data_IF_129801402299
#
_entry.id   IF_129801402299
#
_cell.length_a   1.000
_cell.length_b   1.000
_cell.length_c   1.000
_cell.angle_alpha   90.00
_cell.angle_beta   90.00
_cell.angle_gamma   90.00
#
_symmetry.space_group_name_H-M   'P 1'
#
loop_
_entity.id
_entity.type
_entity.pdbx_description
1 polymer ?
#
# COMPACT_ATOMS: atom_id res chain seq x y z
N UNK A 1 -25.47 -25.60 -52.29
CA UNK A 1 -24.65 -26.14 -53.57
C UNK A 1 -22.89 -26.05 -53.27
N UNK A 2 -22.39 -27.25 -53.84
CA UNK A 2 -20.83 -27.48 -53.83
C UNK A 2 -20.31 -27.47 -55.45
N UNK A 3 -19.66 -26.18 -55.12
CA UNK A 3 -18.63 -25.97 -55.88
C UNK A 3 -17.22 -26.56 -56.16
N UNK A 4 -16.89 -27.02 -57.40
CA UNK A 4 -16.04 -27.67 -57.60
C UNK A 4 -15.05 -26.62 -58.72
N UNK A 5 -13.60 -26.76 -58.08
CA UNK A 5 -12.94 -26.05 -59.04
C UNK A 5 -12.95 -26.86 -60.46
N UNK A 6 -13.22 -26.49 -61.45
CA UNK A 6 -12.30 -26.91 -62.70
C UNK A 6 -13.21 -27.05 -63.96
N UNK A 7 -12.88 -26.62 -65.30
CA UNK A 7 -13.45 -26.12 -66.34
C UNK A 7 -14.38 -26.95 -66.55
N UNK A 8 -15.76 -26.67 -66.46
CA UNK A 8 -16.60 -27.77 -66.61
C UNK A 8 -17.71 -27.13 -68.06
N UNK A 9 -18.05 -28.20 -69.46
CA UNK A 9 -18.99 -27.86 -69.74
C UNK A 9 -20.41 -27.71 -69.42
N UNK A 10 -20.96 -27.76 -68.62
CA UNK A 10 -22.16 -28.29 -68.20
C UNK A 10 -22.19 -28.03 -66.63
N UNK A 11 -23.22 -27.61 -65.69
CA UNK A 11 -23.66 -27.59 -64.59
C UNK A 11 -24.74 -28.51 -64.59
N UNK A 12 -23.97 -29.28 -63.61
CA UNK A 12 -24.90 -30.14 -62.93
C UNK A 12 -24.99 -29.81 -61.67
N UNK A 13 -26.79 -29.57 -61.49
CA UNK A 13 -27.39 -29.06 -59.77
C UNK A 13 -27.94 -30.57 -59.48
N UNK A 14 -27.36 -30.96 -58.32
CA UNK A 14 -27.41 -31.93 -57.66
C UNK A 14 -28.60 -31.88 -56.50
N UNK A 15 -30.34 -32.22 -56.99
CA UNK A 15 -31.06 -31.63 -55.66
C UNK A 15 -30.87 -32.84 -55.18
N UNK A 16 -30.49 -32.95 -53.58
CA UNK A 16 -30.23 -33.75 -52.80
C UNK A 16 -32.01 -33.90 -52.80
N UNK A 17 -32.76 -34.96 -52.83
CA UNK A 17 -34.15 -35.06 -52.29
C UNK A 17 -34.12 -35.08 -50.94
N UNK A 18 -34.68 -34.13 -50.01
CA UNK A 18 -35.25 -34.74 -48.89
C UNK A 18 -35.54 -35.50 -47.94
N UNK A 19 -34.99 -36.50 -47.97
CA UNK A 19 -35.20 -37.99 -47.55
C UNK A 19 -36.76 -36.75 -45.93
N UNK A 20 -37.52 -37.32 -46.64
CA UNK A 20 -39.08 -37.15 -45.56
C UNK A 20 -38.69 -38.17 -44.25
N UNK A 21 -38.72 -37.58 -43.16
CA UNK A 21 -38.36 -38.50 -42.30
C UNK A 21 -40.00 -38.79 -41.73
N UNK A 22 -40.46 -39.60 -41.04
CA UNK A 22 -41.64 -40.38 -40.73
C UNK A 22 -41.87 -40.37 -39.30
N UNK A 23 -40.92 -39.98 -38.74
CA UNK A 23 -40.67 -39.47 -36.84
C UNK A 23 -39.40 -38.69 -36.69
N UNK A 24 -39.29 -37.90 -35.88
CA UNK A 24 -38.83 -37.44 -35.15
C UNK A 24 -38.53 -36.98 -33.26
N UNK A 25 -37.95 -36.13 -33.24
CA UNK A 25 -37.86 -36.33 -31.39
C UNK A 25 -37.19 -34.59 -31.38
N UNK A 26 -37.71 -33.67 -30.57
CA UNK A 26 -37.25 -33.04 -30.23
C UNK A 26 -37.26 -32.29 -28.26
N UNK A 27 -35.99 -32.49 -28.05
CA UNK A 27 -35.51 -32.17 -26.34
C UNK A 27 -35.52 -30.58 -25.77
N UNK A 28 -35.79 -30.71 -24.63
CA UNK A 28 -35.83 -29.56 -24.33
C UNK A 28 -34.43 -29.33 -23.11
N UNK A 29 -33.80 -27.81 -23.13
CA UNK A 29 -32.76 -28.04 -22.16
C UNK A 29 -32.98 -28.70 -21.18
N UNK A 30 -32.31 -28.98 -20.03
CA UNK A 30 -32.71 -29.23 -18.62
C UNK A 30 -33.34 -27.49 -17.78
N UNK A 31 -34.64 -28.45 -17.66
CA UNK A 31 -34.70 -27.07 -16.49
C UNK A 31 -35.11 -27.00 -15.24
N UNK A 32 -35.00 -26.40 -14.55
CA UNK A 32 -35.24 -26.36 -13.19
C UNK A 32 -33.67 -25.81 -12.40
N UNK A 33 -33.26 -25.75 -10.98
CA UNK A 33 -33.98 -26.64 -10.49
C UNK A 33 -34.91 -26.39 -9.72
N UNK A 34 -35.75 -27.24 -9.58
CA UNK A 34 -36.84 -26.76 -8.49
C UNK A 34 -37.20 -26.93 -7.60
N UNK A 35 -37.66 -27.05 -6.22
CA UNK A 35 -38.13 -27.71 -4.83
C UNK A 35 -39.59 -28.11 -4.68
N UNK A 36 -40.33 -27.48 -6.19
CA UNK A 36 -41.37 -28.56 -6.25
C UNK A 36 -41.54 -28.74 -7.64
N UNK A 37 -42.42 -29.55 -7.97
CA UNK A 37 -43.14 -30.07 -9.44
C UNK A 37 -44.72 -30.12 -9.20
N UNK A 38 -45.26 -29.18 -9.88
CA UNK A 38 -46.82 -29.10 -10.27
C UNK A 38 -47.51 -29.90 -11.48
N UNK A 39 -47.01 -28.89 -12.16
CA UNK A 39 -48.17 -29.53 -13.59
C UNK A 39 -47.41 -29.41 -14.97
N UNK A 40 -46.85 -30.12 -16.01
CA UNK A 40 -46.88 -30.28 -17.37
C UNK A 40 -47.82 -29.85 -17.87
N UNK A 41 -47.61 -28.99 -18.72
CA UNK A 41 -48.31 -28.30 -19.89
C UNK A 41 -47.82 -28.40 -21.35
N UNK A 42 -48.76 -28.95 -22.38
CA UNK A 42 -48.14 -28.18 -23.48
C UNK A 42 -49.72 -28.19 -24.56
N UNK A 43 -49.27 -27.37 -25.51
CA UNK A 43 -50.24 -27.14 -26.87
C UNK A 43 -49.56 -27.38 -28.20
N UNK A 44 -50.19 -28.35 -29.00
CA UNK A 44 -50.05 -28.55 -30.21
C UNK A 44 -51.23 -29.04 -31.24
N UNK A 45 -51.00 -28.88 -32.83
CA UNK A 45 -52.10 -29.51 -33.68
C UNK A 45 -50.94 -30.22 -34.54
N UNK A 46 -52.09 -30.69 -35.49
CA UNK A 46 -51.86 -31.40 -36.20
C UNK A 46 -51.61 -30.10 -37.54
N UNK A 47 -51.21 -30.58 -38.76
CA UNK A 47 -51.39 -29.37 -40.06
C UNK A 47 -52.36 -30.09 -41.10
N UNK A 48 -52.75 -31.28 -40.70
CA UNK A 48 -53.42 -32.19 -41.99
C UNK A 48 -54.68 -32.86 -40.71
N UNK A 49 -56.16 -32.99 -41.82
CA UNK A 49 -57.08 -33.58 -40.68
C UNK A 49 -57.37 -35.00 -41.18
N UNK A 50 -56.21 -35.86 -41.73
CA UNK A 50 -55.74 -36.80 -41.68
C UNK A 50 -55.37 -37.83 -40.17
N UNK A 51 -55.32 -38.94 -40.04
CA UNK A 51 -55.11 -39.71 -38.87
C UNK A 51 -53.84 -40.44 -38.85
N UNK A 52 -52.99 -39.89 -39.28
CA UNK A 52 -51.42 -40.31 -39.39
C UNK A 52 -50.28 -40.08 -38.38
N UNK A 53 -50.63 -39.05 -37.85
CA UNK A 53 -50.01 -38.23 -36.78
C UNK A 53 -50.21 -39.03 -35.13
N UNK A 54 -49.20 -39.76 -34.63
CA UNK A 54 -48.81 -39.75 -33.13
C UNK A 54 -47.93 -38.77 -32.60
N UNK A 55 -48.31 -38.04 -31.01
CA UNK A 55 -47.33 -37.59 -30.32
C UNK A 55 -47.51 -38.29 -29.32
N UNK A 56 -46.40 -38.32 -28.48
CA UNK A 56 -46.03 -38.54 -26.77
C UNK A 56 -44.94 -38.01 -26.47
N UNK A 57 -44.73 -37.23 -25.21
CA UNK A 57 -43.96 -36.77 -24.44
C UNK A 57 -43.33 -37.76 -23.50
N UNK A 58 -41.93 -37.62 -23.14
CA UNK A 58 -41.01 -38.49 -22.07
C UNK A 58 -40.87 -37.05 -21.16
N UNK A 59 -41.08 -37.13 -19.83
CA UNK A 59 -40.69 -36.49 -18.54
C UNK A 59 -39.82 -37.41 -18.08
N UNK A 60 -38.18 -36.51 -18.10
CA UNK A 60 -37.28 -37.05 -17.98
C UNK A 60 -36.94 -36.32 -16.54
N UNK A 61 -36.88 -36.78 -15.41
CA UNK A 61 -36.24 -36.42 -14.24
C UNK A 61 -34.68 -36.58 -14.41
N UNK A 62 -33.83 -35.67 -13.96
CA UNK A 62 -32.62 -35.30 -13.79
C UNK A 62 -31.89 -34.93 -12.57
N UNK A 63 -30.70 -36.11 -11.94
CA UNK A 63 -30.42 -35.88 -10.97
C UNK A 63 -29.19 -34.57 -10.77
N UNK A 64 -28.81 -34.04 -9.55
CA UNK A 64 -27.96 -32.77 -9.81
C UNK A 64 -26.51 -33.65 -10.00
N UNK A 65 -26.45 -34.99 -10.21
CA UNK A 65 -25.43 -35.61 -10.77
C UNK A 65 -25.10 -35.86 -12.33
N UNK A 66 -26.80 -35.84 -13.16
CA UNK A 66 -26.53 -35.19 -14.18
C UNK A 66 -27.03 -36.88 -14.70
N UNK A 67 -27.42 -37.79 -13.99
CA UNK A 67 -28.03 -38.82 -14.12
C UNK A 67 -29.56 -38.90 -14.68
N UNK A 68 -29.86 -39.27 -15.64
CA UNK A 68 -31.40 -38.76 -15.90
C UNK A 68 -32.10 -40.40 -16.03
N UNK A 69 -33.81 -40.07 -15.69
CA UNK A 69 -34.61 -40.92 -15.58
C UNK A 69 -35.82 -40.81 -16.25
N UNK A 70 -36.45 -41.87 -17.32
CA UNK A 70 -38.13 -41.45 -17.48
C UNK A 70 -39.09 -41.51 -16.35
N UNK A 71 -39.46 -40.41 -15.87
CA UNK A 71 -40.68 -40.25 -14.69
C UNK A 71 -41.76 -40.85 -15.66
N UNK A 72 -42.37 -40.26 -16.45
CA UNK A 72 -43.17 -40.60 -17.19
C UNK A 72 -43.32 -40.28 -18.40
N UNK A 73 -44.59 -40.96 -19.35
CA UNK A 73 -44.56 -41.18 -20.79
C UNK A 73 -46.25 -40.27 -20.71
N UNK A 74 -46.24 -39.57 -21.44
CA UNK A 74 -47.83 -38.71 -21.63
C UNK A 74 -48.25 -38.72 -23.18
N UNK A 75 -49.15 -39.31 -23.30
CA UNK A 75 -49.71 -39.46 -24.77
C UNK A 75 -50.40 -37.94 -25.42
N UNK A 76 -50.79 -37.87 -26.20
CA UNK A 76 -51.54 -36.72 -27.28
C UNK A 76 -53.36 -36.46 -26.29
N UNK A 77 -53.50 -37.66 -25.84
CA UNK A 77 -54.82 -36.45 -24.98
C UNK A 77 -54.77 -36.26 -23.87
N UNK A 78 -53.94 -36.02 -23.30
CA UNK A 78 -53.31 -35.66 -22.08
C UNK A 78 -52.47 -34.41 -22.23
N UNK A 79 -53.10 -32.76 -22.04
CA UNK A 79 -52.82 -31.90 -22.30
C UNK A 79 -52.20 -31.43 -21.42
N UNK A 80 -52.60 -31.38 -20.18
CA UNK A 80 -52.43 -30.87 -18.79
C UNK A 80 -52.11 -32.16 -17.47
N UNK A 81 -50.92 -32.67 -16.97
CA UNK A 81 -50.48 -33.33 -17.20
C UNK A 81 -50.10 -33.46 -15.23
N UNK A 82 -50.35 -34.15 -14.14
CA UNK A 82 -50.00 -33.95 -12.67
C UNK A 82 -48.37 -34.68 -12.57
N UNK A 83 -47.51 -33.44 -12.37
CA UNK A 83 -46.51 -33.98 -11.91
C UNK A 83 -45.94 -33.87 -10.69
N UNK A 84 -47.18 -33.42 -9.35
CA UNK A 84 -46.56 -33.26 -8.08
C UNK A 84 -46.02 -34.34 -7.40
N UNK A 85 -46.72 -35.35 -8.20
CA UNK A 85 -45.78 -36.45 -7.45
C UNK A 85 -43.99 -36.70 -7.74
N UNK A 86 -43.24 -36.13 -8.30
CA UNK A 86 -42.02 -35.86 -8.69
C UNK A 86 -41.42 -35.39 -7.47
N UNK A 87 -40.31 -36.27 -6.69
CA UNK A 87 -39.53 -35.93 -5.65
C UNK A 87 -38.23 -34.96 -6.51
N UNK A 88 -38.26 -33.58 -6.07
CA UNK A 88 -38.13 -32.36 -6.58
C UNK A 88 -36.06 -32.91 -5.61
N UNK A 89 -36.17 -33.23 -4.52
CA UNK A 89 -35.23 -33.29 -3.87
C UNK A 89 -34.09 -34.74 -5.07
N UNK A 90 -34.55 -35.78 -5.26
CA UNK A 90 -34.04 -36.51 -6.32
C UNK A 90 -33.94 -35.60 -7.41
N UNK A 91 -34.94 -35.86 -8.04
CA UNK A 91 -34.94 -34.81 -9.34
C UNK A 91 -35.38 -33.35 -9.55
N UNK A 92 -34.36 -32.32 -8.96
CA UNK A 92 -34.24 -30.71 -9.01
C UNK A 92 -34.67 -30.55 -10.35
N UNK A 93 -34.35 -31.30 -11.37
CA UNK A 93 -34.04 -30.87 -12.99
C UNK A 93 -34.92 -31.74 -13.69
N UNK A 94 -36.36 -31.17 -14.58
CA UNK A 94 -36.36 -32.04 -15.82
C UNK A 94 -36.35 -31.73 -16.80
N UNK A 95 -36.39 -32.61 -17.85
CA UNK A 95 -36.36 -32.47 -19.23
C UNK A 95 -37.22 -33.26 -19.99
N UNK A 96 -37.52 -32.60 -20.85
CA UNK A 96 -38.95 -32.41 -21.97
C UNK A 96 -38.53 -33.31 -23.32
N UNK A 97 -39.17 -34.50 -23.84
CA UNK A 97 -38.69 -35.11 -24.77
C UNK A 97 -39.82 -35.59 -25.81
N UNK A 98 -40.44 -34.25 -26.83
CA UNK A 98 -41.30 -34.96 -27.83
C UNK A 98 -40.76 -35.89 -28.48
N UNK A 99 -41.83 -36.86 -28.74
CA UNK A 99 -41.58 -38.32 -30.12
C UNK A 99 -43.14 -37.47 -31.20
N UNK A 100 -43.03 -37.34 -32.01
CA UNK A 100 -43.53 -37.14 -33.05
C UNK A 100 -43.36 -38.42 -34.24
N UNK A 101 -44.48 -38.72 -34.53
CA UNK A 101 -44.56 -39.95 -36.16
C UNK A 101 -45.87 -39.35 -36.77
N UNK A 102 -45.61 -39.11 -38.29
CA UNK A 102 -46.89 -39.59 -39.28
C UNK A 102 -46.14 -40.21 -40.24
N UNK A 103 -47.18 -41.64 -40.39
CA UNK A 103 -46.85 -41.92 -41.42
C UNK A 103 -47.56 -42.22 -42.50
N UNK A 104 -48.15 -41.38 -43.10
CA UNK A 104 -49.17 -40.90 -44.33
C UNK A 104 -48.17 -39.78 -45.15
N UNK A 105 -48.15 -38.56 -44.69
CA UNK A 105 -47.45 -37.33 -45.01
C UNK A 105 -46.67 -37.13 -44.65
N UNK A 106 -45.82 -37.68 -43.43
CA UNK A 106 -44.87 -36.84 -43.08
C UNK A 106 -44.78 -35.53 -42.85
N UNK A 107 -45.76 -35.15 -42.52
CA UNK A 107 -45.44 -33.67 -41.80
C UNK A 107 -45.45 -33.78 -40.31
N UNK A 108 -44.41 -33.40 -39.49
CA UNK A 108 -44.22 -33.33 -38.11
C UNK A 108 -45.57 -32.55 -37.28
N UNK A 109 -45.80 -32.98 -35.98
CA UNK A 109 -47.13 -32.40 -35.44
C UNK A 109 -46.89 -31.23 -34.92
N UNK A 110 -47.03 -30.46 -35.12
CA UNK A 110 -46.70 -28.81 -35.04
C UNK A 110 -47.06 -28.25 -33.46
N UNK A 111 -46.11 -28.28 -32.52
CA UNK A 111 -45.54 -28.02 -31.16
C UNK A 111 -45.82 -26.73 -31.15
N UNK A 112 -47.01 -26.07 -30.35
CA UNK A 112 -46.79 -24.46 -29.75
C UNK A 112 -45.90 -23.96 -28.95
N UNK A 113 -46.26 -24.63 -27.69
CA UNK A 113 -45.39 -24.73 -26.00
C UNK A 113 -45.61 -26.35 -25.28
N UNK A 114 -44.72 -26.12 -24.34
CA UNK A 114 -44.31 -26.76 -23.62
C UNK A 114 -44.15 -26.37 -22.29
N UNK A 115 -45.21 -26.63 -21.15
CA UNK A 115 -43.96 -26.37 -20.16
C UNK A 115 -44.40 -26.69 -18.35
N UNK A 116 -43.78 -26.59 -17.88
CA UNK A 116 -43.49 -26.88 -16.31
C UNK A 116 -43.84 -25.98 -15.33
N UNK A 117 -44.52 -26.41 -14.91
CA UNK A 117 -44.85 -25.32 -13.30
C UNK A 117 -44.13 -25.93 -12.36
N UNK A 118 -43.92 -25.41 -11.06
CA UNK A 118 -43.00 -25.78 -10.07
C UNK A 118 -43.22 -24.76 -9.07
N UNK A 119 -42.62 -24.97 -7.93
CA UNK A 119 -41.58 -23.66 -7.22
C UNK A 119 -40.32 -24.37 -7.59
N UNK A 120 -39.75 -22.98 -7.96
CA UNK A 120 -38.61 -22.99 -8.28
C UNK A 120 -37.14 -22.36 -7.15
N UNK A 121 -36.18 -23.42 -6.80
CA UNK A 121 -34.99 -22.59 -5.66
C UNK A 121 -35.26 -21.29 -5.93
N UNK A 122 -34.57 -20.13 -5.17
CA UNK A 122 -33.73 -18.83 -4.83
C UNK A 122 -33.14 -18.71 -6.11
N UNK A 123 -32.95 -17.42 -6.48
CA UNK A 123 -32.17 -16.92 -7.43
C UNK A 123 -31.14 -15.41 -6.76
N UNK A 124 -30.13 -15.56 -6.71
CA UNK A 124 -29.45 -14.56 -6.39
C UNK A 124 -28.39 -13.87 -7.29
N UNK A 125 -27.95 -12.46 -7.29
CA UNK A 125 -27.29 -12.37 -8.60
C UNK A 125 -26.28 -11.25 -7.81
N UNK A 126 -25.15 -11.02 -8.03
CA UNK A 126 -24.02 -10.05 -8.45
C UNK A 126 -24.74 -9.05 -9.17
N UNK A 127 -24.97 -7.62 -7.81
CA UNK A 127 -25.50 -6.43 -8.76
C UNK A 127 -25.01 -5.18 -8.44
N UNK A 128 -23.85 -5.21 -9.65
CA UNK A 128 -22.89 -3.71 -9.59
C UNK A 128 -22.98 -2.46 -9.95
N UNK A 129 -24.72 -2.90 -10.66
CA UNK A 129 -25.49 -1.89 -10.71
C UNK A 129 -25.82 -0.72 -9.98
N UNK A 130 -26.18 -1.70 -8.41
CA UNK A 130 -26.78 -0.83 -7.28
C UNK A 130 -25.42 -0.62 -6.20
N UNK A 131 -24.45 -1.29 -6.21
CA UNK A 131 -23.56 -0.96 -5.81
C UNK A 131 -22.11 -1.98 -5.81
N UNK A 132 -20.93 -1.06 -6.05
CA UNK A 132 -19.95 -1.65 -6.47
C UNK A 132 -18.62 -0.50 -5.77
N UNK A 133 -18.20 -0.46 -5.38
CA UNK A 133 -16.65 0.27 -4.85
C UNK A 133 -15.50 -0.60 -4.97
N UNK A 134 -14.60 -0.61 -5.65
CA UNK A 134 -13.44 -0.58 -5.00
C UNK A 134 -12.43 0.19 -6.48
N UNK A 135 -11.19 0.11 -5.81
CA UNK A 135 -10.12 1.31 -6.73
C UNK A 135 -9.53 -0.04 -7.26
N UNK A 136 -9.46 0.42 -8.46
CA UNK A 136 -8.23 -0.35 -9.43
C UNK A 136 -6.48 0.02 -9.06
N UNK A 137 -6.20 0.93 -8.43
CA UNK A 137 -4.42 1.03 -8.46
C UNK A 137 -4.80 1.94 -6.93
N UNK A 138 -3.81 1.31 -6.14
CA UNK A 138 -3.68 2.28 -4.57
C UNK A 138 -2.02 1.87 -4.26
N UNK A 139 -1.74 3.04 -3.80
CA UNK A 139 0.31 3.20 -3.20
C UNK A 139 -0.28 2.29 -1.90
N UNK A 140 1.04 1.29 -1.91
CA UNK A 140 1.28 0.21 -0.98
C UNK A 140 1.20 0.50 0.62
N UNK A 141 0.53 0.28 1.26
CA UNK A 141 -0.48 0.65 2.42
C UNK A 141 -1.32 1.31 2.59
N UNK A 142 -1.79 2.19 1.30
CA UNK A 142 -3.60 2.15 1.50
C UNK A 142 -4.46 1.16 1.83
N UNK A 143 -5.34 1.61 2.34
CA UNK A 143 -6.67 0.83 2.66
C UNK A 143 -7.53 1.41 1.74
N UNK A 144 -7.77 0.12 0.79
CA UNK A 144 -8.58 -0.13 -0.23
C UNK A 144 -10.24 -0.94 0.29
N UNK A 145 -11.23 0.08 0.07
CA UNK A 145 -12.64 -0.68 0.65
C UNK A 145 -13.07 -1.29 -1.11
N UNK A 146 -13.50 -2.10 -0.65
CA UNK A 146 -14.16 -3.31 -1.50
C UNK A 146 -15.62 -3.54 -0.83
N UNK A 147 -16.87 -2.92 -1.92
CA UNK A 147 -18.39 -2.95 -1.67
C UNK A 147 -18.79 -3.53 -2.62
N UNK A 148 -19.59 -4.45 -2.47
CA UNK A 148 -20.44 -5.46 -4.01
C UNK A 148 -21.87 -5.41 -3.24
N UNK A 149 -22.89 -5.12 -4.04
CA UNK A 149 -24.03 -6.00 -3.71
C UNK A 149 -24.34 -7.23 -4.67
N UNK A 150 -25.31 -7.92 -3.33
CA UNK A 150 -25.44 -9.12 -4.01
C UNK A 150 -27.30 -9.43 -3.70
N UNK A 151 -27.73 -9.55 -5.00
CA UNK A 151 -29.39 -9.51 -4.41
C UNK A 151 -30.29 -10.92 -5.02
N UNK A 152 -31.06 -11.28 -4.33
CA UNK A 152 -31.85 -11.81 -4.27
C UNK A 152 -33.33 -11.28 -5.68
N UNK A 153 -33.12 -12.22 -6.49
CA UNK A 153 -33.64 -11.61 -7.77
C UNK A 153 -34.98 -12.30 -8.56
N UNK A 154 -35.03 -13.53 -7.31
CA UNK A 154 -36.18 -14.91 -7.56
C UNK A 154 -37.80 -14.01 -6.86
N UNK A 155 -38.52 -14.38 -6.88
CA UNK A 155 -39.62 -14.38 -5.83
C UNK A 155 -39.28 -15.30 -4.38
N UNK A 156 -38.57 -16.32 -4.48
CA UNK A 156 -38.42 -17.04 -3.31
C UNK A 156 -37.29 -16.87 -2.09
N UNK A 157 -37.36 -16.64 -1.08
CA UNK A 157 -36.70 -16.55 -0.03
C UNK A 157 -35.41 -17.74 -0.04
N UNK A 158 -34.27 -17.39 -0.29
CA UNK A 158 -33.19 -18.41 0.70
C UNK A 158 -33.59 -18.59 1.97
N UNK A 159 -33.52 -20.06 1.93
CA UNK A 159 -33.27 -21.24 3.34
C UNK A 159 -32.70 -20.48 4.51
N UNK A 160 -31.17 -20.02 4.43
CA UNK A 160 -30.13 -20.16 5.59
C UNK A 160 -29.48 -18.73 4.91
N UNK A 161 -28.60 -17.89 5.77
CA UNK A 161 -27.59 -16.73 5.49
C UNK A 161 -26.73 -17.06 4.59
N UNK A 162 -26.12 -16.38 3.36
CA UNK A 162 -25.11 -16.52 2.46
C UNK A 162 -23.55 -16.75 2.88
N UNK A 163 -22.88 -17.63 2.82
CA UNK A 163 -21.40 -17.60 2.47
C UNK A 163 -20.83 -16.69 1.58
N UNK A 164 -20.12 -15.96 2.00
CA UNK A 164 -19.12 -15.18 1.15
C UNK A 164 -17.54 -15.68 1.21
N UNK A 165 -17.14 -16.37 0.07
CA UNK A 165 -15.54 -16.16 -0.30
C UNK A 165 -15.18 -15.24 -1.09
N UNK A 166 -14.00 -14.53 -0.23
CA UNK A 166 -13.03 -13.33 -0.72
C UNK A 166 -11.51 -13.69 -0.58
N UNK A 167 -11.10 -14.14 -1.77
CA UNK A 167 -9.70 -14.17 -2.00
C UNK A 167 -9.17 -12.94 -2.30
N UNK A 168 -7.72 -12.70 -2.06
CA UNK A 168 -6.43 -11.95 -2.89
C UNK A 168 -5.97 -12.93 -3.25
N UNK A 169 -5.52 -13.04 -4.69
CA UNK A 169 -4.36 -13.65 -5.51
C UNK A 169 -3.45 -12.46 -5.44
N UNK A 170 -2.06 -13.01 -4.63
CA UNK A 170 -0.87 -12.06 -4.98
C UNK A 170 -0.51 -12.16 -6.19
N UNK A 171 0.76 -11.31 -6.34
CA UNK A 171 1.75 -11.06 -7.54
C UNK A 171 2.61 -12.69 -8.22
N UNK A 172 2.75 -13.16 -7.19
CA UNK A 172 3.10 -14.75 -7.03
C UNK A 172 2.25 -15.81 -7.59
N UNK A 173 1.48 -15.55 -7.38
CA UNK A 173 -0.15 -15.94 -7.60
C UNK A 173 -1.13 -17.45 -6.44
N UNK A 174 -0.33 -16.71 -5.14
CA UNK A 174 -0.70 -17.13 -3.85
C UNK A 174 -1.60 -16.34 -3.61
N UNK A 175 -2.94 -17.46 -3.36
CA UNK A 175 -4.19 -16.96 -2.99
C UNK A 175 -4.36 -17.25 -1.46
N UNK A 176 -4.62 -15.78 -0.90
CA UNK A 176 -5.05 -15.22 0.43
C UNK A 176 -6.44 -15.17 0.66
N UNK A 177 -6.87 -16.49 1.26
CA UNK A 177 -8.08 -16.61 1.82
C UNK A 177 -8.80 -15.77 2.91
N UNK A 178 -9.57 -14.48 2.90
CA UNK A 178 -10.33 -14.40 3.71
C UNK A 178 -11.57 -14.57 4.25
N UNK A 179 -11.93 -15.02 5.55
CA UNK A 179 -13.01 -14.99 6.04
C UNK A 179 -14.08 -13.81 6.29
N UNK A 180 -14.86 -13.77 5.29
CA UNK A 180 -15.67 -13.00 5.90
C UNK A 180 -17.27 -13.77 6.54
N UNK A 181 -17.96 -12.43 7.80
CA UNK A 181 -19.15 -12.78 8.15
C UNK A 181 -19.87 -13.52 7.39
N UNK A 182 -20.66 -14.72 7.73
CA UNK A 182 -22.04 -14.66 6.65
C UNK A 182 -23.09 -13.61 6.43
N UNK A 183 -23.55 -13.44 5.10
CA UNK A 183 -24.02 -12.69 5.17
C UNK A 183 -25.65 -12.75 6.00
N UNK A 184 -26.61 -12.18 5.66
CA UNK A 184 -27.91 -12.21 6.27
C UNK A 184 -28.76 -13.12 5.39
N UNK A 185 -29.93 -13.72 5.81
CA UNK A 185 -30.91 -14.17 4.86
C UNK A 185 -31.56 -13.52 3.84
N UNK A 186 -31.33 -13.91 2.75
CA UNK A 186 -32.36 -12.68 1.75
C UNK A 186 -34.00 -13.36 1.48
N UNK A 187 -34.46 -12.71 1.20
CA UNK A 187 -36.15 -12.64 1.49
C UNK A 187 -35.80 -12.22 -0.04
N UNK A 188 -36.98 -12.08 -0.74
CA UNK A 188 -37.47 -11.73 -2.59
C UNK A 188 -37.07 -10.38 -2.26
N UNK A 189 -36.32 -9.70 -3.55
CA UNK A 189 -36.06 -8.47 -3.62
C UNK A 189 -34.68 -7.90 -3.03
N UNK A 190 -34.41 -8.82 -2.04
CA UNK A 190 -33.42 -7.89 -0.49
C UNK A 190 -32.30 -8.27 -1.49
N UNK A 191 -31.13 -7.06 -0.74
CA UNK A 191 -30.26 -7.14 -0.97
C UNK A 191 -28.74 -7.44 0.10
N UNK A 192 -27.74 -7.78 -0.31
CA UNK A 192 -26.87 -8.45 0.98
C UNK A 192 -25.75 -7.38 0.52
N UNK A 193 -24.70 -6.14 0.97
CA UNK A 193 -23.37 -5.59 0.78
C UNK A 193 -22.83 -6.76 1.17
N UNK A 194 -21.20 -6.96 0.35
CA UNK A 194 -20.31 -7.56 0.57
C UNK A 194 -19.26 -6.72 1.19
N UNK A 195 -18.70 -6.67 2.01
CA UNK A 195 -17.77 -5.47 2.41
C UNK A 195 -16.79 -5.94 2.83
N UNK A 196 -15.53 -5.16 2.54
CA UNK A 196 -13.99 -5.63 3.13
C UNK A 196 -12.83 -4.40 2.67
N UNK A 197 -12.43 -4.18 3.72
CA UNK A 197 -11.22 -3.36 3.64
C UNK A 197 -9.89 -3.90 3.40
N UNK A 198 -9.13 -3.90 2.43
CA UNK A 198 -8.07 -4.32 1.66
C UNK A 198 -6.78 -3.64 2.72
N UNK A 199 -6.25 -4.33 3.27
CA UNK A 199 -4.61 -3.55 3.63
C UNK A 199 -3.64 -3.93 2.94
N UNK A 200 -2.79 -3.45 2.00
CA UNK A 200 -2.12 -3.40 -0.01
C UNK A 200 -0.83 -3.80 0.84
N UNK A 201 -0.87 -3.39 2.17
CA UNK A 201 0.75 -3.53 2.52
C UNK A 201 1.46 -4.66 2.02
N UNK A 202 0.93 -5.50 2.25
CA UNK A 202 1.49 -7.00 1.53
C UNK A 202 1.34 -7.37 0.32
N UNK A 203 0.40 -6.68 -0.44
CA UNK A 203 0.02 -6.99 -1.99
C UNK A 203 0.82 -6.13 -3.03
N UNK A 204 2.13 -5.52 -2.83
CA UNK A 204 2.75 -4.57 -4.17
C UNK A 204 2.72 -5.63 -5.37
N UNK A 205 2.30 -5.03 -6.74
CA UNK A 205 1.98 -5.32 -7.71
C UNK A 205 0.55 -5.62 -8.35
N UNK A 206 0.34 -6.43 -9.03
CA UNK A 206 -0.79 -7.02 -9.34
C UNK A 206 -1.32 -7.95 -8.58
N UNK A 207 -2.28 -7.98 -8.26
CA UNK A 207 -3.44 -9.07 -7.37
C UNK A 207 -4.43 -9.04 -8.29
N UNK A 208 -5.38 -9.63 -7.85
CA UNK A 208 -6.86 -10.50 -8.24
C UNK A 208 -7.63 -10.68 -7.36
N UNK A 209 -8.70 -9.90 -6.97
CA UNK A 209 -9.85 -10.21 -6.30
C UNK A 209 -10.77 -11.26 -6.44
N UNK A 210 -10.95 -11.90 -6.33
CA UNK A 210 -11.86 -13.50 -6.22
C UNK A 210 -13.09 -13.12 -5.00
N UNK A 211 -14.23 -13.18 -5.32
CA UNK A 211 -15.73 -12.73 -4.45
C UNK A 211 -16.48 -14.26 -5.36
N UNK A 212 -16.70 -14.85 -4.54
CA UNK A 212 -18.12 -16.03 -4.63
C UNK A 212 -18.80 -15.95 -3.52
N UNK A 213 -20.01 -15.51 -3.86
CA UNK A 213 -21.53 -15.84 -2.96
C UNK A 213 -22.07 -16.99 -3.53
N UNK A 214 -22.73 -17.63 -1.88
CA UNK A 214 -22.99 -19.09 -2.24
C UNK A 214 -21.98 -20.05 -2.85
N UNK A 215 -20.53 -19.90 -2.34
CA UNK A 215 -19.21 -20.80 -2.63
C UNK A 215 -20.26 -22.58 -2.23
N UNK A 216 -20.21 -23.31 -2.94
CA UNK A 216 -20.19 -24.84 -2.66
C UNK A 216 -21.85 -25.02 -2.83
N UNK A 217 -22.43 -24.25 -3.80
CA UNK A 217 -24.03 -24.28 -3.84
C UNK A 217 -24.67 -24.83 -2.48
N UNK A 218 -24.30 -24.27 -1.30
CA UNK A 218 -24.97 -24.52 0.37
C UNK A 218 -26.09 -24.30 0.28
N UNK A 219 -26.47 -23.26 -0.64
CA UNK A 219 -27.92 -22.92 -0.55
C UNK A 219 -28.55 -23.04 -2.12
N UNK A 220 -29.54 -24.02 -2.67
CA UNK A 220 -29.70 -24.30 -3.89
C UNK A 220 -30.08 -22.81 -4.79
N UNK A 221 -29.37 -22.53 -6.32
CA UNK A 221 -29.93 -21.37 -7.15
C UNK A 221 -30.48 -22.36 -8.36
N UNK A 222 -30.78 -20.92 -9.32
CA UNK A 222 -31.29 -21.58 -10.69
C UNK A 222 -29.84 -21.51 -11.67
N UNK A 223 -28.87 -20.51 -10.95
CA UNK A 223 -27.90 -20.40 -11.79
C UNK A 223 -26.28 -20.18 -10.42
N UNK A 224 -25.28 -19.98 -10.99
CA UNK A 224 -23.93 -19.64 -10.22
C UNK A 224 -22.93 -18.82 -10.71
N UNK A 225 -23.09 -18.74 -12.13
CA UNK A 225 -21.70 -17.99 -12.51
C UNK A 225 -22.12 -16.59 -12.63
N UNK A 226 -23.28 -16.14 -11.99
CA UNK A 226 -23.70 -14.59 -12.12
C UNK A 226 -23.25 -14.24 -10.25
N UNK A 227 -22.33 -15.35 -9.80
CA UNK A 227 -22.38 -15.08 -7.80
C UNK A 227 -21.07 -14.47 -7.78
N UNK A 228 -20.14 -14.63 -8.69
CA UNK A 228 -18.61 -14.44 -9.62
C UNK A 228 -17.83 -13.41 -9.54
N UNK A 229 -17.10 -12.83 -9.30
CA UNK A 229 -16.49 -11.87 -9.24
C UNK A 229 -15.40 -11.55 -9.71
N UNK A 230 -14.43 -11.50 -10.51
CA UNK A 230 -12.90 -11.42 -10.85
C UNK A 230 -12.84 -9.54 -10.91
N UNK A 231 -11.74 -9.69 -10.02
CA UNK A 231 -11.51 -7.75 -9.79
C UNK A 231 -10.06 -7.79 -9.97
N UNK A 232 -8.99 -6.69 -10.91
CA UNK A 232 -7.87 -6.49 -10.88
C UNK A 232 -7.93 -5.21 -9.38
N UNK A 233 -6.33 -5.57 -9.12
CA UNK A 233 -5.96 -4.18 -8.27
C UNK A 233 -4.43 -4.22 -8.27
N UNK A 234 -3.74 -3.26 -8.85
CA UNK A 234 -2.67 -2.73 -8.83
C UNK A 234 -2.37 -2.12 -7.92
N UNK A 235 -1.30 -2.47 -7.21
CA UNK A 235 -0.51 -1.96 -5.65
C UNK A 235 0.98 -1.57 -6.36
N UNK A 236 1.03 -0.06 -6.16
CA UNK A 236 2.19 0.77 -6.88
C UNK A 236 3.21 0.14 -5.01
N UNK A 237 4.58 -0.76 -5.82
CA UNK A 237 5.42 -1.17 -4.87
C UNK A 237 5.70 0.63 -4.25
N UNK A 238 6.06 0.76 -2.92
CA UNK A 238 6.92 1.28 -2.13
C UNK A 238 8.66 1.37 -2.47
N UNK A 239 9.09 1.58 -3.83
CA UNK A 239 10.58 1.67 -3.43
C UNK A 239 11.46 2.61 -3.30
N UNK A 240 10.96 3.39 -2.65
CA UNK A 240 11.87 4.54 -2.31
C UNK A 240 12.21 4.84 -0.83
N UNK A 241 13.79 4.71 -0.69
CA UNK A 241 14.27 4.80 0.43
C UNK A 241 14.24 6.16 1.72
N UNK A 242 13.91 5.79 2.68
CA UNK A 242 14.03 6.82 3.49
C UNK A 242 15.17 7.73 3.87
N UNK A 243 14.91 9.08 4.21
CA UNK A 243 15.93 10.15 4.69
C UNK A 243 16.65 10.05 6.19
N UNK A 244 17.68 9.91 5.94
CA UNK A 244 18.47 9.82 7.50
C UNK A 244 19.23 11.39 7.23
N UNK A 245 18.68 11.62 8.53
CA UNK A 245 19.12 13.37 9.00
C UNK A 245 19.50 13.26 10.60
N UNK A 246 21.00 13.97 10.70
CA UNK A 246 21.74 13.67 11.94
C UNK A 246 22.25 15.09 12.04
N UNK A 247 21.63 15.91 13.50
CA UNK A 247 22.56 17.10 13.64
C UNK A 247 22.91 16.91 15.35
N UNK A 248 24.13 17.70 15.73
CA UNK A 248 24.64 17.59 16.95
C UNK A 248 24.54 19.40 17.62
N UNK A 249 23.96 19.09 18.59
CA UNK A 249 23.69 20.34 19.21
C UNK A 249 22.86 21.25 18.13
N UNK A 250 21.96 20.94 16.96
CA UNK A 250 21.21 21.31 16.21
C UNK A 250 22.05 21.76 14.76
N UNK A 251 23.35 21.23 14.78
CA UNK A 251 23.95 21.47 13.62
C UNK A 251 24.59 20.45 12.76
N UNK A 252 24.89 20.13 11.82
CA UNK A 252 25.60 19.45 10.79
C UNK A 252 26.89 18.98 11.30
N UNK A 253 27.75 18.47 11.07
CA UNK A 253 28.77 18.47 11.49
C UNK A 253 30.05 17.72 10.78
N UNK A 254 30.67 17.98 9.96
CA UNK A 254 31.97 17.05 9.36
C UNK A 254 32.76 16.15 10.30
N UNK A 255 33.27 15.76 9.48
CA UNK A 255 34.45 13.92 9.83
C UNK A 255 34.95 14.46 10.48
N UNK A 256 35.58 14.07 11.96
CA UNK A 256 36.47 15.10 13.11
C UNK A 256 35.92 16.45 13.30
N UNK A 257 35.15 17.02 12.93
CA UNK A 257 35.16 17.92 13.85
C UNK A 257 35.06 17.42 15.57
N UNK A 258 34.87 18.58 16.67
CA UNK A 258 34.93 18.90 17.84
C UNK A 258 33.42 18.82 18.25
N UNK A 259 33.15 18.14 19.32
CA UNK A 259 31.60 17.92 19.82
C UNK A 259 31.88 18.28 21.11
N UNK A 260 30.57 18.26 21.89
CA UNK A 260 30.37 18.57 23.25
C UNK A 260 30.35 16.89 24.05
N UNK A 261 31.14 16.86 24.83
CA UNK A 261 30.56 15.11 25.74
C UNK A 261 29.70 15.53 26.15
N UNK A 262 28.75 16.11 25.89
CA UNK A 262 27.19 15.73 26.15
C UNK A 262 26.09 16.63 25.13
N UNK A 263 26.58 15.93 23.93
CA UNK A 263 26.02 16.70 22.85
C UNK A 263 24.27 16.37 23.07
N UNK A 264 23.19 17.04 22.23
CA UNK A 264 22.61 16.79 21.74
C UNK A 264 22.21 15.95 20.32
N UNK A 265 22.32 14.95 20.06
CA UNK A 265 22.19 14.43 18.82
C UNK A 265 20.64 14.17 18.11
N UNK A 266 20.27 14.56 17.68
CA UNK A 266 18.44 14.89 16.90
C UNK A 266 18.99 14.00 15.82
N UNK A 267 18.24 12.85 15.51
CA UNK A 267 18.06 11.88 14.23
C UNK A 267 16.74 11.76 13.58
N UNK A 268 16.48 12.30 12.54
CA UNK A 268 15.16 12.22 11.77
C UNK A 268 15.55 11.32 10.60
N UNK A 269 14.53 9.79 10.90
CA UNK A 269 14.33 9.12 9.58
C UNK A 269 12.92 9.83 9.32
N UNK A 270 12.79 9.92 7.81
CA UNK A 270 11.91 10.66 6.89
C UNK A 270 11.43 9.57 5.76
N UNK A 271 10.34 9.11 5.83
CA UNK A 271 9.72 8.64 4.65
C UNK A 271 8.78 9.58 3.58
N UNK A 272 8.76 8.88 2.72
CA UNK A 272 7.14 9.45 1.63
C UNK A 272 5.96 8.95 2.19
N UNK A 273 6.42 7.98 2.10
CA UNK A 273 4.81 6.89 2.38
C UNK A 273 4.07 7.71 3.25
N UNK A 274 2.67 8.09 2.39
CA UNK A 274 1.71 8.51 3.44
C UNK A 274 1.18 7.40 4.23
N UNK A 275 0.95 6.59 3.87
CA UNK A 275 0.02 5.23 4.31
C UNK A 275 0.53 4.20 5.96
N UNK A 276 2.12 4.16 5.67
CA UNK A 276 2.80 3.24 6.72
C UNK A 276 3.45 4.52 7.57
N UNK A 277 3.12 4.51 8.44
CA UNK A 277 4.03 5.27 9.56
C UNK A 277 5.73 4.97 10.34
N UNK A 278 6.15 5.41 10.40
CA UNK A 278 7.30 5.14 10.70
C UNK A 278 6.92 5.09 12.51
N UNK A 279 6.52 4.10 13.07
CA UNK A 279 5.98 4.10 13.92
C UNK A 279 6.78 3.26 15.58
N UNK A 280 7.60 2.59 14.78
CA UNK A 280 8.01 1.50 15.81
C UNK A 280 9.44 1.86 15.47
N UNK A 281 10.42 1.74 16.70
CA UNK A 281 11.78 1.78 17.54
C UNK A 281 12.41 0.91 16.58
N UNK A 282 11.90 -0.24 16.03
CA UNK A 282 12.92 -1.51 14.98
C UNK A 282 13.55 -0.76 13.95
N UNK A 283 12.77 0.17 13.57
CA UNK A 283 13.27 0.79 12.35
C UNK A 283 14.71 1.54 12.34
N UNK A 284 15.06 1.98 13.25
CA UNK A 284 15.84 3.05 13.62
C UNK A 284 17.14 1.96 14.89
N UNK A 285 18.67 1.79 14.22
CA UNK A 285 19.56 1.57 15.49
C UNK A 285 20.84 2.29 15.51
N UNK A 286 21.15 3.03 16.72
CA UNK A 286 22.31 3.76 17.08
C UNK A 286 23.20 2.85 17.51
N UNK A 287 24.43 3.09 17.31
CA UNK A 287 25.58 2.59 17.84
C UNK A 287 26.44 3.98 17.92
N UNK A 288 27.31 3.95 19.10
CA UNK A 288 28.54 4.32 18.92
C UNK A 288 29.98 3.61 19.08
N UNK A 289 31.43 4.06 18.15
CA UNK A 289 32.22 3.66 18.38
C UNK A 289 32.91 4.29 18.89
N UNK A 290 33.50 3.82 20.23
CA UNK A 290 34.19 4.78 21.51
C UNK A 290 35.85 4.51 21.15
N UNK A 291 37.01 5.40 21.34
CA UNK A 291 38.17 5.47 21.75
C UNK A 291 39.19 4.44 21.68
N UNK A 292 38.28 3.63 22.31
CA UNK A 292 38.86 2.48 22.95
C UNK A 292 38.75 0.98 21.43
N UNK A 293 38.19 1.51 20.72
CA UNK A 293 37.30 0.61 19.38
C UNK A 293 35.79 0.17 20.18
N UNK A 294 36.18 0.21 21.60
CA UNK A 294 34.38 -1.02 21.86
C UNK A 294 33.27 -0.04 20.90
N UNK A 295 32.42 -1.26 20.74
CA UNK A 295 31.19 -0.73 19.57
C UNK A 295 30.22 -0.81 20.95
N UNK A 296 29.25 0.47 20.97
CA UNK A 296 28.37 0.37 21.93
C UNK A 296 26.75 0.43 21.24
N UNK A 297 26.16 -0.09 21.51
CA UNK A 297 24.30 -0.15 20.90
C UNK A 297 23.71 0.55 22.12
N UNK A 298 23.00 1.90 21.64
CA UNK A 298 22.53 2.32 22.35
C UNK A 298 20.49 1.71 22.20
N UNK A 299 20.16 1.49 23.48
CA UNK A 299 18.44 1.07 23.54
C UNK A 299 17.41 2.32 23.68
N UNK A 300 16.45 2.15 23.77
CA UNK A 300 15.42 3.52 23.58
C UNK A 300 15.36 3.04 25.00
N UNK A 301 15.08 3.95 25.88
CA UNK A 301 15.04 4.73 26.95
C UNK A 301 15.71 5.84 27.65
N UNK A 302 16.30 5.92 28.43
CA UNK A 302 16.59 7.35 29.35
C UNK A 302 17.96 8.24 28.36
N UNK A 303 18.72 7.71 27.48
CA UNK A 303 19.46 8.17 26.91
C UNK A 303 18.80 8.05 25.26
N UNK A 304 17.59 7.41 24.85
CA UNK A 304 17.58 7.41 23.59
C UNK A 304 15.83 7.44 23.52
N UNK A 305 15.44 8.53 23.09
CA UNK A 305 14.06 9.33 23.00
C UNK A 305 13.25 8.93 21.84
N UNK A 306 12.13 8.14 21.38
CA UNK A 306 12.13 8.00 20.12
C UNK A 306 10.28 8.89 19.93
N UNK A 307 10.20 9.47 19.17
CA UNK A 307 9.28 10.29 18.66
C UNK A 307 8.27 9.77 17.78
N UNK A 308 7.53 9.38 17.19
CA UNK A 308 6.71 8.25 16.47
C UNK A 308 6.43 9.28 15.14
N UNK A 309 6.46 9.06 13.90
CA UNK A 309 5.68 9.88 12.74
C UNK A 309 4.01 9.93 12.85
N UNK A 310 3.80 11.05 12.53
CA UNK A 310 2.14 10.99 12.66
C UNK A 310 1.62 11.45 11.23
N UNK A 311 1.09 10.35 10.50
CA UNK A 311 0.62 11.27 9.27
C UNK A 311 -0.67 11.53 9.05
N UNK A 312 -1.28 12.00 10.10
CA UNK A 312 -2.50 13.23 10.28
C UNK A 312 -2.29 14.56 9.59
N UNK A 313 -0.89 15.33 10.35
CA UNK A 313 -0.10 16.21 10.44
C UNK A 313 0.58 16.12 8.47
N UNK A 314 0.46 15.08 7.89
CA UNK A 314 0.91 14.65 6.37
C UNK A 314 2.72 14.76 6.43
N UNK A 315 3.55 14.27 7.58
CA UNK A 315 4.47 14.46 7.85
C UNK A 315 5.14 13.26 8.18
N UNK A 316 5.65 12.09 7.27
CA UNK A 316 5.95 10.72 7.61
C UNK A 316 7.55 11.08 8.33
N UNK A 317 8.27 11.66 9.72
CA UNK A 317 9.55 11.58 9.91
C UNK A 317 9.00 11.05 11.50
N UNK A 318 10.11 10.08 11.41
CA UNK A 318 10.10 9.80 12.92
C UNK A 318 11.36 10.82 13.30
N UNK A 319 11.71 11.07 15.11
CA UNK A 319 12.51 12.14 15.40
C UNK A 319 13.35 10.96 16.38
N UNK A 320 14.67 10.98 17.34
CA UNK A 320 15.43 10.29 17.80
C UNK A 320 15.73 11.30 18.55
N UNK A 321 15.58 11.25 20.10
CA UNK A 321 16.52 12.46 20.71
C UNK A 321 17.86 12.06 21.61
N UNK A 322 18.75 11.67 20.92
CA UNK A 322 19.96 10.91 21.50
C UNK A 322 20.92 12.12 22.72
N UNK A 323 21.11 11.73 23.81
CA UNK A 323 20.94 12.32 25.16
C UNK A 323 22.56 11.58 25.33
N UNK A 324 23.43 11.26 24.66
CA UNK A 324 24.61 10.35 25.47
C UNK A 324 25.52 11.66 25.79
N UNK A 325 26.69 10.33 27.20
CA UNK A 325 27.37 11.13 27.94
C UNK A 325 29.10 10.40 27.39
N UNK A 326 29.81 11.25 26.90
CA UNK A 326 31.02 10.58 26.10
C UNK A 326 32.03 11.60 27.24
N UNK A 327 32.36 10.58 28.37
CA UNK A 327 33.46 10.64 29.34
C UNK A 327 34.93 10.70 28.88
N UNK A 328 35.42 10.16 28.05
CA UNK A 328 36.57 9.73 27.59
C UNK A 328 36.79 10.95 26.56
N UNK A 329 38.32 11.72 26.77
CA UNK A 329 38.85 12.27 25.26
C UNK A 329 39.03 11.26 24.60
N UNK A 330 38.83 11.74 23.17
CA UNK A 330 39.53 10.67 21.68
C UNK A 330 38.57 11.19 20.68
N UNK A 331 38.84 10.04 20.13
CA UNK A 331 37.45 9.78 18.75
C UNK A 331 36.94 8.79 19.03
N UNK A 332 35.58 9.09 18.67
CA UNK A 332 34.63 8.66 18.50
C UNK A 332 33.73 8.38 17.10
N UNK A 333 32.85 7.59 16.48
CA UNK A 333 32.21 7.46 15.44
C UNK A 333 30.66 7.37 15.78
N UNK A 334 30.19 7.84 15.32
CA UNK A 334 28.43 7.29 15.54
C UNK A 334 27.79 6.17 14.52
N UNK A 335 27.30 5.81 14.28
CA UNK A 335 26.54 4.81 13.26
C UNK A 335 25.65 4.71 13.88
N UNK A 336 24.57 5.40 12.62
CA UNK A 336 23.03 5.16 12.58
C UNK A 336 22.38 4.18 11.37
N UNK A 337 22.00 3.44 11.59
CA UNK A 337 21.11 2.48 10.16
C UNK A 337 19.55 2.80 10.67
N UNK A 338 19.22 3.11 9.51
CA UNK A 338 17.52 3.16 9.61
C UNK A 338 16.87 2.78 8.09
N UNK A 339 15.40 2.51 8.48
CA UNK A 339 15.05 1.42 7.24
C UNK A 339 13.46 2.04 7.53
N UNK A 340 12.32 1.67 6.30
CA UNK A 340 11.07 2.30 6.66
C UNK A 340 10.31 0.95 6.87
N UNK A 341 9.24 1.19 6.89
CA UNK A 341 8.30 -0.09 7.13
C UNK A 341 7.93 -1.53 6.40
N UNK A 342 8.41 -1.03 5.10
CA UNK A 342 8.21 -2.26 4.00
C UNK A 342 10.30 -2.67 4.04
N UNK A 343 10.75 -2.14 4.31
CA UNK A 343 12.40 -2.45 4.95
C UNK A 343 13.39 -1.88 3.87
N UNK A 344 12.88 -0.81 3.25
CA UNK A 344 13.93 0.40 1.97
C UNK A 344 14.56 0.63 2.81
N UNK A 345 16.00 0.66 3.31
CA UNK A 345 17.24 1.25 3.88
C UNK A 345 17.45 2.84 3.69
N UNK A 346 17.52 3.65 5.08
CA UNK A 346 18.01 4.61 4.39
C UNK A 346 19.52 4.96 4.06
N UNK A 347 19.33 4.78 2.88
CA UNK A 347 21.12 4.31 2.16
C UNK A 347 21.76 3.13 1.95
N UNK A 348 22.54 3.03 0.86
CA UNK A 348 23.60 1.71 0.65
C UNK A 348 23.94 1.42 2.37
N UNK A 349 24.45 2.07 2.30
CA UNK A 349 25.36 2.29 3.68
C UNK A 349 24.62 2.69 5.08
N UNK A 350 25.14 2.27 6.30
CA UNK A 350 24.85 2.67 7.16
C UNK A 350 25.39 4.34 7.60
N UNK A 351 24.74 5.06 7.68
CA UNK A 351 25.62 6.17 7.99
C UNK A 351 26.56 6.26 9.65
N UNK A 352 27.83 6.86 8.60
CA UNK A 352 29.14 7.26 10.08
C UNK A 352 29.84 8.38 10.20
N UNK A 353 29.99 8.87 11.32
CA UNK A 353 30.72 10.54 11.18
C UNK A 353 31.28 10.13 12.38
N UNK A 354 32.59 10.59 12.17
CA UNK A 354 33.34 10.20 13.29
C UNK A 354 33.91 12.15 13.90
N UNK A 355 34.07 12.11 15.14
CA UNK A 355 33.92 13.32 15.72
C UNK A 355 34.79 13.01 16.97
N UNK A 356 35.82 14.05 17.18
CA UNK A 356 36.42 14.09 18.56
C UNK A 356 35.96 14.73 19.65
N UNK A 357 35.97 14.49 20.66
CA UNK A 357 35.78 14.67 22.20
C UNK A 357 36.52 15.38 22.86
N UNK A 358 36.27 16.68 23.49
CA UNK A 358 37.98 17.12 24.01
C UNK A 358 37.00 17.96 25.44
N UNK A 359 37.00 16.92 26.47
CA UNK A 359 36.25 17.36 27.97
C UNK A 359 37.02 18.72 28.16
N UNK A 360 37.89 19.09 28.20
CA UNK A 360 38.59 21.02 28.98
C UNK A 360 37.89 21.24 28.06
N UNK A 361 37.64 22.79 28.83
CA UNK A 361 36.66 23.45 28.00
C UNK A 361 38.03 24.54 27.89
N UNK A 362 38.15 24.23 26.43
CA UNK A 362 39.12 25.37 25.97
C UNK A 362 38.43 26.28 24.59
N UNK A 363 39.37 27.11 24.02
CA UNK A 363 38.89 28.40 22.65
C UNK A 363 40.13 27.89 21.67
N UNK A 364 39.43 27.83 20.22
CA UNK A 364 40.78 27.33 19.23
C UNK A 364 41.74 28.70 19.15
N UNK A 365 42.60 29.03 18.31
CA UNK A 365 43.24 30.06 17.75
C UNK A 365 41.51 30.47 16.82
N UNK A 366 41.29 31.88 17.43
CA UNK A 366 40.50 33.10 16.67
C UNK A 366 41.50 33.54 15.40
N UNK A 367 40.70 33.19 13.86
CA UNK A 367 40.93 33.24 12.69
C UNK A 367 39.96 34.66 12.34
N UNK A 368 39.96 35.65 11.22
CA UNK A 368 39.29 36.36 10.44
C UNK A 368 39.76 35.82 9.34
N UNK A 369 37.85 35.70 8.71
CA UNK A 369 37.57 35.24 7.04
C UNK A 369 37.24 35.92 6.41
N UNK A 370 37.08 36.23 4.99
CA UNK A 370 38.54 36.34 4.51
C UNK A 370 39.63 37.52 4.94
N UNK A 371 41.19 37.25 4.82
CA UNK A 371 41.86 38.07 5.41
C UNK A 371 43.12 37.64 4.78
N UNK A 372 43.57 39.48 3.60
CA UNK A 372 42.77 40.42 4.08
C UNK A 372 41.30 40.32 3.55
N UNK A 373 40.71 41.30 3.72
CA UNK A 373 39.35 41.94 3.20
C UNK A 373 39.04 42.98 2.94
N UNK A 374 38.36 43.10 1.92
CA UNK A 374 37.39 44.30 0.78
C UNK A 374 36.28 45.34 1.69
N UNK A 375 35.30 43.93 1.91
CA UNK A 375 34.11 44.43 2.03
C UNK A 375 33.85 44.40 3.53
N UNK A 376 34.03 42.70 4.40
CA UNK A 376 33.99 42.59 5.47
C UNK A 376 34.66 41.25 5.70
N UNK A 377 34.87 40.56 7.18
CA UNK A 377 35.50 39.69 7.59
C UNK A 377 34.36 39.00 8.42
N UNK A 378 34.53 37.79 8.83
CA UNK A 378 33.77 37.19 9.81
C UNK A 378 34.94 36.57 10.73
N UNK A 379 34.48 35.99 12.03
CA UNK A 379 35.27 35.04 12.32
C UNK A 379 35.47 34.04 12.88
N UNK A 380 35.99 32.85 13.14
CA UNK A 380 36.24 31.72 12.81
C UNK A 380 36.89 30.60 14.08
N UNK A 381 36.57 30.29 14.94
CA UNK A 381 36.80 29.80 16.15
C UNK A 381 36.11 28.48 16.72
N UNK A 382 36.73 27.33 17.55
CA UNK A 382 36.38 26.33 18.27
C UNK A 382 36.45 26.51 19.54
N UNK A 383 35.27 26.23 20.34
CA UNK A 383 34.95 25.27 21.16
C UNK A 383 35.03 24.15 21.78
N UNK A 384 35.67 23.75 22.76
CA UNK A 384 36.12 22.68 23.53
C UNK A 384 34.94 22.65 24.82
N UNK A 385 35.15 21.57 25.27
CA UNK A 385 34.36 21.18 26.42
C UNK A 385 32.86 20.86 26.48
N UNK A 386 32.08 20.53 27.73
CA UNK A 386 30.81 20.48 27.98
C UNK A 386 30.18 21.60 27.60
N UNK A 387 30.42 22.85 27.96
CA UNK A 387 29.44 24.18 27.65
C UNK A 387 30.35 25.32 26.84
N UNK A 388 29.25 26.33 26.86
CA UNK A 388 29.30 27.19 25.94
C UNK A 388 30.23 28.46 27.13
N UNK A 389 30.98 29.53 26.79
CA UNK A 389 31.19 30.61 27.62
C UNK A 389 29.71 31.78 27.58
N UNK A 390 29.26 31.55 28.85
CA UNK A 390 28.12 31.93 29.36
C UNK A 390 28.29 33.69 28.63
N UNK A 391 29.57 33.99 28.55
CA UNK A 391 29.80 35.79 27.99
C UNK A 391 31.65 35.84 27.14
N UNK A 392 31.27 35.94 25.99
CA UNK A 392 32.34 35.63 24.71
C UNK A 392 31.83 37.39 24.21
N UNK A 393 32.76 37.94 23.63
CA UNK A 393 33.23 39.15 23.12
C UNK A 393 34.62 39.24 22.16
N UNK A 394 34.63 39.50 20.85
CA UNK A 394 36.20 39.52 20.56
C UNK A 394 36.20 41.25 20.19
N UNK A 395 36.94 41.65 20.45
CA UNK A 395 37.83 43.05 20.49
C UNK A 395 38.55 43.39 19.86
N UNK A 396 38.41 44.12 18.50
CA UNK A 396 39.60 44.72 17.42
C UNK A 396 40.05 45.61 17.82
N UNK A 397 41.20 45.63 17.54
CA UNK A 397 42.16 47.22 18.42
C UNK A 397 42.98 47.40 17.31
N UNK A 398 43.64 48.85 17.27
CA UNK A 398 45.06 49.22 16.77
C UNK A 398 45.92 48.27 17.12
N UNK A 399 47.41 48.79 16.73
CA UNK A 399 48.61 48.01 16.93
C UNK A 399 48.89 49.04 18.02
N UNK A 400 48.13 49.73 18.72
CA UNK A 400 48.75 50.69 19.73
C UNK A 400 48.23 50.17 21.03
N UNK A 401 46.93 49.08 20.79
CA UNK A 401 46.24 48.39 21.81
C UNK A 401 44.84 49.32 22.02
N UNK A 402 44.58 50.23 21.25
CA UNK A 402 43.28 51.16 21.55
C UNK A 402 42.10 50.03 20.95
N UNK A 403 41.10 49.91 22.00
CA UNK A 403 39.77 49.44 21.19
C UNK A 403 38.64 50.22 20.34
N UNK A 404 38.63 49.72 19.26
CA UNK A 404 37.85 50.66 17.72
C UNK A 404 36.60 49.99 17.71
N UNK A 405 36.61 48.53 18.51
CA UNK A 405 35.14 47.89 18.01
C UNK A 405 35.61 46.72 18.58
N UNK A 406 33.86 46.51 19.66
CA UNK A 406 33.50 45.29 20.03
C UNK A 406 32.34 44.59 19.46
N UNK A 407 32.77 43.09 19.41
CA UNK A 407 31.75 42.53 18.56
C UNK A 407 31.07 41.86 20.20
N UNK A 408 29.89 41.87 20.12
CA UNK A 408 29.20 41.79 21.52
C UNK A 408 28.54 40.23 21.71
N UNK A 409 28.14 39.44 22.47
CA UNK A 409 28.04 38.00 22.80
C UNK A 409 26.42 37.89 21.84
N UNK A 410 25.46 39.03 21.93
CA UNK A 410 24.53 39.12 20.63
C UNK A 410 24.28 39.05 19.04
N UNK A 411 26.09 39.91 18.55
CA UNK A 411 26.58 39.99 17.41
C UNK A 411 27.42 38.83 17.18
N UNK A 412 28.20 37.81 18.02
CA UNK A 412 28.43 36.51 17.90
C UNK A 412 27.58 35.30 17.11
N UNK A 413 26.16 35.51 17.29
CA UNK A 413 25.39 34.78 17.36
C UNK A 413 25.35 33.64 17.94
N UNK A 414 24.39 32.73 17.88
CA UNK A 414 24.31 31.21 18.94
C UNK A 414 25.44 30.19 18.85
N UNK A 415 25.95 30.57 20.04
CA UNK A 415 27.74 29.59 20.24
C UNK A 415 27.38 28.23 20.14
N UNK A 416 28.23 27.46 19.64
CA UNK A 416 27.81 25.61 20.17
C UNK A 416 29.36 25.36 20.80
N UNK A 417 29.49 24.33 20.83
CA UNK A 417 30.90 23.27 21.35
C UNK A 417 30.99 23.12 20.05
N UNK A 418 31.92 23.07 19.53
CA UNK A 418 32.78 22.68 18.05
C UNK A 418 33.24 23.85 17.16
N UNK A 419 32.72 24.00 15.93
CA UNK A 419 33.37 24.82 15.34
C UNK A 419 32.45 25.75 15.04
N UNK A 420 32.77 27.37 15.54
CA UNK A 420 31.71 28.76 15.95
C UNK A 420 32.59 29.54 14.12
N UNK A 421 31.14 30.39 13.52
CA UNK A 421 31.89 31.84 13.04
C UNK A 421 30.87 32.54 12.98
N UNK A 422 31.70 33.82 13.23
CA UNK A 422 30.44 35.13 13.85
C UNK A 422 29.45 35.09 12.92
N UNK A 423 28.18 35.09 13.37
CA UNK A 423 26.63 36.46 12.47
C UNK A 423 27.66 37.67 12.08
N UNK A 424 27.96 38.13 13.18
CA UNK A 424 28.00 40.16 12.77
C UNK A 424 29.35 39.87 11.47
N UNK A 425 29.74 40.59 10.89
CA UNK A 425 30.77 40.72 10.12
C UNK A 425 31.21 42.14 9.70
N UNK A 426 32.21 42.28 10.19
CA UNK A 426 33.49 43.73 10.55
C UNK A 426 33.73 44.04 9.28
N UNK A 427 32.94 45.22 9.17
CA UNK A 427 33.69 46.01 7.38
C UNK A 427 34.57 47.08 7.54
N UNK A 428 35.28 46.69 8.45
CA UNK A 428 36.39 47.73 8.75
C UNK A 428 35.76 49.30 9.29
N UNK A 429 34.50 49.57 10.21
CA UNK A 429 34.13 50.31 10.96
C UNK A 429 34.86 50.47 12.19
N UNK A 430 34.74 51.33 12.53
CA UNK A 430 34.78 51.91 14.45
C UNK A 430 33.22 51.29 15.00
N UNK A 431 33.33 51.24 16.68
CA UNK A 431 32.22 51.42 17.05
C UNK A 431 30.87 52.65 16.95
N UNK A 432 31.31 53.42 16.37
CA UNK A 432 29.77 54.40 16.07
C UNK A 432 29.54 54.52 14.27
N UNK A 433 30.43 53.46 13.52
CA UNK A 433 30.41 53.30 12.36
C UNK A 433 31.18 54.36 11.33
N UNK A 434 32.24 55.29 11.65
CA UNK A 434 33.62 55.74 10.87
C UNK A 434 34.36 54.83 10.12
N UNK A 435 34.59 54.72 9.00
CA UNK A 435 35.52 53.59 8.49
C UNK A 435 37.10 53.78 8.80
N UNK A 436 37.77 53.27 9.34
CA UNK A 436 39.11 52.66 9.88
C UNK A 436 39.96 53.01 8.67
N UNK A 437 41.23 53.71 8.71
CA UNK A 437 42.31 53.61 7.71
C UNK A 437 42.40 52.36 7.31
N UNK A 438 43.04 51.96 6.28
CA UNK A 438 43.92 50.62 5.82
C UNK A 438 45.17 50.39 6.09
N UNK A 439 44.92 49.04 7.01
CA UNK A 439 45.89 48.84 8.02
C UNK A 439 45.89 47.22 8.68
N UNK A 440 46.67 47.21 9.79
CA UNK A 440 46.59 46.06 10.42
C UNK A 440 45.91 46.28 11.81
N UNK A 441 45.24 45.67 12.21
CA UNK A 441 44.46 45.29 13.45
C UNK A 441 44.40 44.14 14.45
N UNK A 442 44.92 44.72 15.15
CA UNK A 442 44.91 43.29 16.32
C UNK A 442 43.08 42.58 16.64
N UNK A 443 43.45 41.92 16.94
CA UNK A 443 42.13 41.11 17.70
C UNK A 443 42.29 40.20 18.77
N UNK A 444 41.25 40.46 19.76
CA UNK A 444 41.26 39.65 21.11
C UNK A 444 40.15 38.69 21.50
N UNK A 445 40.01 37.79 21.63
CA UNK A 445 38.78 37.46 22.55
C UNK A 445 38.72 37.29 24.21
N UNK A 446 37.90 37.86 24.66
CA UNK A 446 37.83 37.76 25.96
C UNK A 446 36.35 36.97 26.24
N UNK A 447 36.53 35.73 27.20
CA UNK A 447 35.43 34.87 27.60
C UNK A 447 35.68 34.51 28.76
N UNK A 448 34.61 34.20 29.17
CA UNK A 448 34.19 33.87 30.87
C UNK A 448 32.89 32.73 30.71
N UNK A 449 33.60 31.54 31.25
CA UNK A 449 32.61 30.09 31.67
C UNK A 449 33.05 30.16 33.22
N UNK A 450 31.58 30.32 34.42
CA UNK A 450 32.08 30.18 35.54
C UNK A 450 33.13 31.51 36.29
N UNK A 451 33.18 31.94 35.90
CA UNK A 451 34.29 33.16 36.73
C UNK A 451 35.72 32.88 36.18
N UNK A 452 36.13 32.08 35.26
CA UNK A 452 37.16 31.96 34.78
C UNK A 452 37.03 32.16 32.79
N UNK A 453 38.46 32.98 32.13
CA UNK A 453 38.60 32.63 30.94
C UNK A 453 38.73 31.37 30.56
N UNK A 454 38.91 31.17 29.35
CA UNK A 454 39.01 29.74 28.82
C UNK A 454 40.21 29.90 28.74
N UNK A 455 40.97 28.28 28.56
CA UNK A 455 42.35 28.16 28.34
C UNK A 455 42.66 28.06 26.35
N UNK A 456 43.37 28.41 26.00
CA UNK A 456 43.62 28.46 24.03
C UNK A 456 44.07 26.88 23.94
N UNK A 457 43.15 26.55 23.00
CA UNK A 457 43.58 24.83 22.55
C UNK A 457 44.50 24.93 21.50
N UNK A 458 45.04 24.47 21.32
CA UNK A 458 46.39 24.26 20.37
C UNK A 458 46.27 22.57 19.51
N UNK A 459 46.02 22.99 18.16
CA UNK A 459 45.74 21.86 17.74
C UNK A 459 46.86 21.15 17.46
N UNK A 460 46.76 19.99 17.37
CA UNK A 460 48.74 18.98 17.48
C UNK A 460 49.37 19.48 15.89
N UNK A 461 48.68 20.16 15.03
CA UNK A 461 49.61 20.52 13.90
C UNK A 461 50.25 21.94 13.93
N UNK A 462 49.94 22.85 14.83
CA UNK A 462 49.73 23.65 14.27
C UNK A 462 51.46 24.50 15.08
N UNK A 463 52.61 24.63 14.46
CA UNK A 463 54.15 24.41 14.86
C UNK A 463 54.08 26.12 14.16
N UNK A 464 53.26 26.79 13.26
CA UNK A 464 53.82 27.70 12.86
C UNK A 464 53.01 29.24 13.05
N UNK A 465 51.78 29.14 14.08
CA UNK A 465 51.42 30.36 14.48
C UNK A 465 51.19 30.78 15.91
N UNK A 466 52.43 30.36 16.76
CA UNK A 466 52.68 30.56 18.41
C UNK A 466 53.62 31.83 18.04
N UNK A 467 54.03 32.70 17.03
CA UNK A 467 54.39 33.65 17.43
C UNK A 467 53.63 34.98 17.10
N UNK A 468 52.31 34.55 17.29
CA UNK A 468 51.13 36.08 16.78
C UNK A 468 50.30 36.48 17.86
N UNK A 469 50.37 35.20 19.36
CA UNK A 469 49.28 35.44 20.16
C UNK A 469 50.06 35.75 21.53
N UNK A 470 50.01 37.37 21.72
CA UNK A 470 50.35 37.63 23.52
C UNK A 470 49.69 37.07 24.17
N UNK A 471 49.48 36.64 25.15
CA UNK A 471 48.14 36.26 26.86
C UNK A 471 48.26 37.56 26.70
N UNK A 472 46.96 38.09 26.56
CA UNK A 472 45.77 38.76 27.41
C UNK A 472 45.36 38.14 28.71
#
# INVERSE_FOLDING_TARGET
FLFSEGIYDKIVLNTIAPTVKSSGTVTSPRLGPASSWSQFHWRGSREEVSAGDSVSFNIIGVTPAGLEATLFTVDSSTKDFDISSVNAVQYPYLKLKMFTRDTIQGTPYQLRYWRLNGSFVPEGALAPNILFVMKDTADQGELVDFKLAFKNISQTAFADSMKINFTITDRNNVPHLVTLPKGKVLVSGDTLIVSYTIDTRDYPGNNTVFVEVNPNFDQPEQYHFNNILFKDLFVKADNFNPLLDVTFDGVHILNKDIVSAKPHILINLKDENRYLALSDTAYIKVQVRFPDLSLRTYYFGDSLRFTPANLSTGNNTATIDFLPYFPEEGDYELIVSGRDVIGNTAGAIEYHISFKVITKAMISNLLNYPNPFTTSTAFVFTITGSEVPQNMRIQILTITGKVVREITKDELGPLHVGRNMTEFKWDGTDAYGAKLANGVYLYRVLTNLNGRSLEKYKPENDSKTDKFFTKG
#
